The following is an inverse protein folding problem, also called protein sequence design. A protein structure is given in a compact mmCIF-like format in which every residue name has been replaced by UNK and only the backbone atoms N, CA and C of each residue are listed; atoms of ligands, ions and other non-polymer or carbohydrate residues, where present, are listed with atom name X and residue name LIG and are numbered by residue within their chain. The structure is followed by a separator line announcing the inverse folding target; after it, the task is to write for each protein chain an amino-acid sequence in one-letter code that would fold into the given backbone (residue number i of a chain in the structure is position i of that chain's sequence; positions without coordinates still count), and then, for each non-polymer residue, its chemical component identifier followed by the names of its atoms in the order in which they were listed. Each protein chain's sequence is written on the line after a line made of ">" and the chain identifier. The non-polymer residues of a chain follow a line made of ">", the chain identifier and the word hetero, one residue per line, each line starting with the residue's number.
data_IF_814436493802
#
_entry.id   IF_814436493802
#
_cell.length_a   1.000
_cell.length_b   1.000
_cell.length_c   1.000
_cell.angle_alpha   90.00
_cell.angle_beta   90.00
_cell.angle_gamma   90.00
#
_symmetry.space_group_name_H-M   'P 1'
#
loop_
_entity.id
_entity.type
_entity.pdbx_description
1 polymer ?
#
# COMPACT_ATOMS: atom_id res chain seq x y z
N UNK A 1 18.64 -3.08 -0.96
CA UNK A 1 19.46 -1.87 -0.83
C UNK A 1 18.37 -0.80 -1.36
N UNK A 2 17.91 -0.06 -1.22
CA UNK A 2 17.20 1.19 -1.64
C UNK A 2 17.99 1.83 -2.99
N UNK A 3 17.65 1.33 -4.28
CA UNK A 3 18.86 2.65 -5.35
C UNK A 3 18.36 3.55 -5.15
N UNK A 4 18.82 4.98 -5.44
CA UNK A 4 18.14 6.49 -6.19
C UNK A 4 17.42 5.90 -7.13
N UNK A 5 15.48 6.68 -6.66
CA UNK A 5 14.47 6.31 -7.55
C UNK A 5 13.83 5.52 -6.98
N UNK A 6 14.17 4.57 -6.18
CA UNK A 6 12.89 3.83 -5.44
C UNK A 6 12.65 3.82 -4.27
N UNK A 7 11.85 3.45 -3.62
CA UNK A 7 11.42 3.76 -2.41
C UNK A 7 10.87 1.96 -1.48
N UNK A 8 10.83 1.84 0.30
CA UNK A 8 10.72 0.72 0.19
C UNK A 8 9.06 1.05 1.10
N UNK A 9 8.35 0.02 0.83
CA UNK A 9 7.16 -0.34 1.35
C UNK A 9 7.24 -2.00 1.91
N UNK A 10 6.50 -1.86 2.99
CA UNK A 10 6.24 -3.52 3.81
C UNK A 10 4.84 -3.53 4.18
N UNK A 11 4.86 -4.87 3.87
CA UNK A 11 2.98 -5.17 4.06
C UNK A 11 3.16 -5.78 5.71
N UNK A 12 1.41 -6.01 5.93
CA UNK A 12 1.07 -6.54 7.31
C UNK A 12 1.84 -7.44 7.67
N UNK A 13 2.49 -8.77 6.83
CA UNK A 13 2.80 -9.67 6.93
C UNK A 13 4.26 -9.76 6.52
N UNK A 14 4.93 -8.41 6.69
CA UNK A 14 5.83 -7.98 7.12
C UNK A 14 7.13 -8.42 5.48
N UNK A 15 6.56 -9.13 4.41
CA UNK A 15 6.99 -8.77 3.53
C UNK A 15 7.92 -7.61 2.82
N UNK A 16 8.58 -7.10 1.80
CA UNK A 16 9.07 -5.89 1.84
C UNK A 16 9.26 -6.23 0.09
N UNK A 17 9.03 -4.83 0.04
CA UNK A 17 8.89 -4.38 -1.80
C UNK A 17 9.50 -3.17 -1.80
N UNK A 18 10.58 -2.88 -3.34
CA UNK A 18 11.23 -2.02 -3.29
C UNK A 18 10.36 -1.39 -4.73
N UNK A 19 10.29 -0.18 -5.19
CA UNK A 19 9.30 0.53 -5.72
C UNK A 19 9.58 1.61 -6.60
N UNK A 20 9.72 1.74 -7.83
CA UNK A 20 10.23 3.09 -8.32
C UNK A 20 9.17 4.03 -8.01
N UNK A 21 10.30 4.97 -7.88
CA UNK A 21 9.63 6.47 -6.93
C UNK A 21 8.06 7.00 -8.00
N UNK A 22 8.59 6.91 -9.38
CA UNK A 22 7.55 7.47 -10.43
C UNK A 22 6.20 6.56 -9.73
N UNK A 23 5.74 5.52 -9.24
CA UNK A 23 4.58 4.92 -8.71
C UNK A 23 4.17 5.97 -7.67
N UNK A 24 4.97 6.71 -7.25
CA UNK A 24 4.72 7.66 -5.71
C UNK A 24 3.10 8.66 -6.44
N UNK A 25 3.56 9.05 -7.81
CA UNK A 25 2.60 9.77 -8.75
C UNK A 25 1.38 9.03 -8.70
N UNK A 26 1.05 8.03 -9.33
CA UNK A 26 0.40 6.85 -9.19
C UNK A 26 -0.50 6.92 -8.05
N UNK A 27 -2.36 7.12 -8.09
CA UNK A 27 -3.26 7.54 -7.50
C UNK A 27 -3.50 6.43 -6.47
N UNK A 28 -3.19 5.44 -6.90
CA UNK A 28 -3.14 3.84 -5.91
C UNK A 28 -2.10 3.93 -4.78
N UNK A 29 -0.74 4.56 -5.35
CA UNK A 29 0.27 4.45 -4.61
C UNK A 29 -0.15 5.15 -3.32
N UNK A 30 -0.42 7.17 -3.85
CA UNK A 30 -0.79 8.14 -3.36
C UNK A 30 -1.41 7.26 -2.04
N UNK A 31 -2.82 6.92 -2.30
CA UNK A 31 -3.80 6.54 -1.14
C UNK A 31 -3.11 5.46 -0.50
N UNK A 32 -2.82 4.24 -1.05
CA UNK A 32 -2.28 2.78 -0.26
C UNK A 32 -1.05 4.25 0.90
N UNK A 33 -0.50 5.22 0.53
CA UNK A 33 0.28 5.71 1.86
C UNK A 33 -0.06 6.79 2.46
N UNK A 34 -1.57 7.41 2.20
CA UNK A 34 -2.16 7.75 3.07
C UNK A 34 -2.88 7.13 4.82
N UNK A 35 -3.04 6.05 3.65
CA UNK A 35 -4.12 5.25 4.33
C UNK A 35 -3.12 4.34 5.38
N UNK A 36 -1.65 4.42 4.85
CA UNK A 36 -0.37 3.78 6.38
C UNK A 36 -0.07 5.12 7.40
N UNK A 37 -0.88 6.14 7.25
CA UNK A 37 -0.50 7.11 8.22
C UNK A 37 -1.87 6.71 9.01
N UNK A 38 -3.37 6.81 8.31
CA UNK A 38 -4.46 6.67 9.50
C UNK A 38 -4.36 4.94 9.79
N UNK A 39 -4.15 4.02 9.55
CA UNK A 39 -4.20 2.55 9.91
C UNK A 39 -2.33 1.93 9.78
N UNK A 40 -1.78 2.78 10.12
CA UNK A 40 -0.55 1.69 9.51
C UNK A 40 -0.36 1.23 10.88
N UNK A 41 1.00 0.42 11.45
CA UNK A 41 1.03 -0.18 12.43
C UNK A 41 1.83 0.61 13.01
N UNK A 42 1.60 1.23 14.45
CA UNK A 42 2.84 1.49 15.61
C UNK A 42 3.90 1.16 15.23
N UNK A 43 5.05 2.18 14.60
CA UNK A 43 6.27 1.83 14.28
C UNK A 43 7.49 1.56 15.44
N UNK A 44 7.41 0.30 15.91
CA UNK A 44 8.66 -0.79 16.81
C UNK A 44 9.46 -1.29 15.70
N UNK A 45 9.50 -1.19 14.36
CA UNK A 45 10.39 -2.28 13.73
C UNK A 45 10.58 -1.19 11.95
N UNK A 46 11.09 -1.60 11.05
CA UNK A 46 12.26 -0.50 10.54
C UNK A 46 11.58 0.45 9.76
N UNK A 47 12.64 1.10 9.66
CA UNK A 47 11.85 2.98 8.90
C UNK A 47 11.65 2.48 7.75
N UNK A 48 10.21 2.34 7.42
CA UNK A 48 9.53 2.28 5.76
C UNK A 48 7.94 2.49 6.52
N UNK A 49 7.27 2.49 5.63
CA UNK A 49 5.93 2.59 5.27
C UNK A 49 5.56 1.07 5.17
N UNK A 50 4.70 0.92 5.82
CA UNK A 50 3.71 -0.43 6.30
C UNK A 50 2.52 0.09 5.66
N UNK A 51 2.02 -0.76 4.61
CA UNK A 51 0.92 -0.69 3.75
C UNK A 51 -0.11 -1.71 4.37
N UNK A 52 -1.40 -1.27 4.64
CA UNK A 52 -1.95 -1.91 5.35
C UNK A 52 -3.32 -3.18 4.40
N UNK A 53 -2.24 -3.98 4.16
CA UNK A 53 -2.42 -4.79 2.73
C UNK A 53 -1.62 -5.84 3.39
N UNK A 54 -1.72 -7.11 2.67
CA UNK A 54 -0.76 -8.46 2.65
C UNK A 54 0.42 -8.34 1.47
N UNK A 55 1.53 -8.84 0.99
CA UNK A 55 2.41 -9.03 0.29
C UNK A 55 1.42 -9.83 -1.18
N UNK A 56 0.37 -10.29 -1.33
CA UNK A 56 -0.01 -11.22 -2.29
C UNK A 56 -0.80 -9.83 -3.08
N UNK A 57 -1.52 -8.65 -1.98
CA UNK A 57 -2.55 -7.63 -2.77
C UNK A 57 -1.07 -6.77 -3.11
N UNK A 58 -0.09 -6.94 -2.77
CA UNK A 58 1.10 -5.76 -2.86
C UNK A 58 1.89 -6.22 -4.72
N UNK A 59 1.54 -7.31 -4.52
CA UNK A 59 2.20 -7.88 -5.82
C UNK A 59 0.96 -7.41 -6.77
N UNK A 60 0.26 -7.90 -6.74
CA UNK A 60 -1.12 -7.36 -7.81
C UNK A 60 -0.94 -5.75 -7.96
N UNK A 61 -1.02 -4.91 -6.76
CA UNK A 61 -1.49 -4.09 -7.20
C UNK A 61 0.36 -3.26 -7.86
N UNK A 62 1.22 -3.42 -7.60
CA UNK A 62 2.10 -3.19 -8.71
C UNK A 62 2.52 -3.73 -10.14
N UNK A 63 1.60 -5.26 -10.02
CA UNK A 63 1.39 -5.76 -11.47
C UNK A 63 0.45 -5.17 -12.22
N UNK A 64 -0.46 -4.30 -11.86
CA UNK A 64 -1.65 -3.98 -12.26
C UNK A 64 -1.17 -2.12 -12.60
N UNK A 65 0.03 -1.43 -11.64
CA UNK A 65 0.71 -0.71 -12.10
C UNK A 65 1.33 -0.66 -13.50
N UNK A 66 2.10 -1.47 -13.46
CA UNK A 66 3.20 -1.65 -14.60
C UNK A 66 2.37 -2.09 -15.85
N UNK A 67 0.83 -2.72 -15.67
CA UNK A 67 0.20 -2.95 -17.07
C UNK A 67 -0.81 -1.79 -17.24
N UNK A 68 -0.54 -0.44 -16.45
CA UNK A 68 -1.27 0.77 -17.56
C UNK A 68 -2.67 0.29 -16.76
N UNK A 69 -3.04 0.12 -15.49
CA UNK A 69 -4.95 -0.26 -15.14
C UNK A 69 -5.48 1.01 -15.51
N UNK A 70 -6.81 0.58 -15.79
CA UNK A 70 -7.81 1.87 -16.38
C UNK A 70 -8.22 2.55 -14.99
N UNK A 71 -8.57 4.01 -15.28
CA UNK A 71 -8.98 4.45 -14.12
C UNK A 71 -9.66 4.12 -13.22
N UNK A 72 -10.76 3.72 -13.53
CA UNK A 72 -11.80 3.04 -13.36
C UNK A 72 -11.81 1.97 -12.33
N UNK A 73 -11.16 0.96 -12.66
CA UNK A 73 -10.28 -0.25 -12.01
C UNK A 73 -9.91 0.34 -10.62
N UNK A 74 -8.53 1.83 -10.96
CA UNK A 74 -7.64 2.15 -9.64
C UNK A 74 -8.95 2.78 -8.81
N UNK A 75 -10.42 3.17 -8.97
CA UNK A 75 -10.88 3.72 -8.12
C UNK A 75 -11.82 2.83 -7.37
N UNK A 76 -12.21 1.82 -8.15
CA UNK A 76 -13.19 0.60 -7.95
C UNK A 76 -11.73 -0.61 -6.38
N UNK A 77 -10.73 -0.38 -6.89
CA UNK A 77 -9.80 -1.24 -6.23
C UNK A 77 -9.62 -0.23 -4.93
N UNK A 78 -9.02 1.01 -4.96
CA UNK A 78 -9.16 1.94 -3.68
C UNK A 78 -10.54 1.57 -2.64
N UNK A 79 -11.53 1.88 -3.32
CA UNK A 79 -12.88 1.88 -2.73
C UNK A 79 -12.96 0.37 -1.70
N UNK A 80 -12.54 -0.80 -2.16
CA UNK A 80 -12.28 -1.58 -1.56
C UNK A 80 -11.34 -2.08 -0.15
N UNK A 81 -10.13 -0.94 -0.51
CA UNK A 81 -9.24 -0.99 0.19
C UNK A 81 -9.44 -0.46 1.32
N UNK A 82 -10.16 1.12 1.07
CA UNK A 82 -10.86 1.48 2.11
C UNK A 82 -11.36 1.08 3.07
N UNK A 83 -12.61 0.46 2.13
CA UNK A 83 -13.93 -0.42 3.29
C UNK A 83 -13.29 -1.74 4.57
N UNK A 84 -12.15 -2.16 3.65
CA UNK A 84 -11.82 -3.26 4.19
C UNK A 84 -10.36 -2.69 5.66
N UNK A 85 -10.07 -1.90 5.14
CA UNK A 85 -9.15 -0.89 6.54
C UNK A 85 -10.06 -0.46 7.61
N UNK A 86 -11.09 0.11 7.04
CA UNK A 86 -12.36 0.84 8.11
C UNK A 86 -12.42 -0.45 8.71
N UNK A 87 -13.06 -1.72 8.03
CA UNK A 87 -13.20 -2.95 8.98
C UNK A 87 -12.84 -3.57 9.87
N UNK A 88 -11.65 -3.49 9.41
CA UNK A 88 -10.63 -3.70 10.73
C UNK A 88 -10.42 -2.77 11.62
N UNK A 89 -10.05 -1.77 11.68
CA UNK A 89 -9.72 -0.92 11.96
C UNK A 89 -11.20 -0.89 13.52
N UNK A 90 -12.71 -0.88 13.28
CA UNK A 90 -13.70 -1.49 13.98
C UNK A 90 -13.46 -2.71 15.01
N UNK A 91 -12.86 -3.66 14.58
CA UNK A 91 -12.22 -4.72 14.69
C UNK A 91 -11.21 -4.29 15.94
N UNK A 92 -10.27 -4.26 15.77
CA UNK A 92 -9.19 -3.85 16.52
C UNK A 92 -9.49 -2.70 17.81
N UNK A 93 -10.96 -1.59 17.46
CA UNK A 93 -11.30 -1.09 18.33
C UNK A 93 -12.57 -2.08 19.87
N UNK A 94 -12.67 -3.05 19.71
CA UNK A 94 -13.28 -4.09 20.04
C UNK A 94 -12.71 -5.40 20.71
#
# INVERSE_FOLDING_TARGET
>A
MASKGHFVVYTDDKKRFVVPLEYVSKMIFGELLRMSEEFGLPSNEPIGITLPCDGTFSEYVIYLVQVHMPEDLEKALLSLLWQHAKARDRVQLL
#
